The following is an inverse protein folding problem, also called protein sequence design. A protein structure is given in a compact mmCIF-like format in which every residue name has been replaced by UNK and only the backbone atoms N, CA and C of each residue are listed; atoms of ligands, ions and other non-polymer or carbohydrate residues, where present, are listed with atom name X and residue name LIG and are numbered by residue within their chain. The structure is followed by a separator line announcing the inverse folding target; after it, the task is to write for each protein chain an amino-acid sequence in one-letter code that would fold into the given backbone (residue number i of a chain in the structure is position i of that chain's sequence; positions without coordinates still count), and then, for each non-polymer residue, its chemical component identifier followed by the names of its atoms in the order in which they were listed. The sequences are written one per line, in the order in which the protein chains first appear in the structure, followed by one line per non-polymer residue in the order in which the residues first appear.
data_IF_245508280756
#
_entry.id   IF_245508280756
#
_cell.length_a   1.000
_cell.length_b   1.000
_cell.length_c   1.000
_cell.angle_alpha   90.00
_cell.angle_beta   90.00
_cell.angle_gamma   90.00
#
_symmetry.space_group_name_H-M   'P 1'
#
loop_
_entity.id
_entity.type
_entity.pdbx_description
1 polymer ?
#
# COMPACT_ATOMS: atom_id res chain seq x y z
N UNK A 1 22.13 6.88 -24.65
CA UNK A 1 22.17 7.63 -25.29
C UNK A 1 23.82 7.65 -25.25
N UNK A 2 24.64 7.46 -26.25
CA UNK A 2 26.32 8.01 -26.82
C UNK A 2 26.62 9.08 -25.72
N UNK A 3 27.82 8.84 -25.75
CA UNK A 3 28.31 10.23 -24.99
C UNK A 3 28.78 11.01 -25.46
N UNK A 4 28.95 11.11 -27.24
CA UNK A 4 29.13 12.54 -28.20
C UNK A 4 27.75 13.05 -28.52
N UNK A 5 26.63 12.84 -27.69
CA UNK A 5 25.53 13.88 -27.72
C UNK A 5 25.32 15.09 -26.59
N UNK A 6 26.45 14.43 -25.85
CA UNK A 6 26.81 15.84 -24.43
C UNK A 6 27.14 17.35 -25.21
N UNK A 7 26.58 18.45 -24.92
CA UNK A 7 27.39 19.93 -25.22
C UNK A 7 28.83 19.97 -25.33
N UNK A 8 29.14 19.51 -26.27
CA UNK A 8 31.07 19.69 -26.22
C UNK A 8 31.52 21.67 -25.90
N UNK A 9 30.34 22.31 -26.52
CA UNK A 9 30.90 23.62 -26.18
C UNK A 9 31.08 23.71 -25.15
N UNK A 10 30.98 23.43 -23.78
CA UNK A 10 31.93 23.49 -22.48
C UNK A 10 33.06 23.09 -22.11
N UNK A 11 33.77 21.99 -23.21
CA UNK A 11 34.88 21.51 -22.95
C UNK A 11 35.77 21.79 -22.93
N UNK A 12 36.97 22.39 -22.19
CA UNK A 12 38.12 23.52 -22.52
C UNK A 12 38.69 22.88 -23.90
N UNK A 13 39.73 23.68 -24.45
CA UNK A 13 40.19 23.76 -25.74
C UNK A 13 41.41 23.36 -25.09
N UNK A 14 41.62 21.62 -25.12
CA UNK A 14 42.95 21.31 -24.57
C UNK A 14 42.70 19.84 -24.45
N UNK A 15 44.12 18.85 -25.08
CA UNK A 15 44.03 17.70 -25.38
C UNK A 15 43.74 16.53 -24.24
N UNK A 16 42.69 16.17 -23.66
CA UNK A 16 42.36 15.05 -23.73
C UNK A 16 42.45 14.61 -21.66
N UNK A 17 42.21 15.47 -20.93
CA UNK A 17 42.13 15.31 -19.30
C UNK A 17 40.67 16.39 -18.78
N UNK A 18 40.15 15.64 -18.52
CA UNK A 18 38.91 16.40 -17.96
C UNK A 18 39.77 16.05 -16.53
N UNK A 19 39.79 16.91 -15.39
CA UNK A 19 39.95 17.28 -14.43
C UNK A 19 38.84 16.96 -13.99
N UNK A 20 38.37 15.99 -13.39
CA UNK A 20 36.98 15.92 -12.28
C UNK A 20 37.17 16.71 -10.92
N UNK A 21 37.15 17.86 -11.00
CA UNK A 21 37.34 18.04 -9.43
C UNK A 21 36.90 17.71 -8.36
N UNK A 22 37.13 17.80 -6.82
CA UNK A 22 36.66 17.27 -5.67
C UNK A 22 35.34 17.54 -6.06
N UNK A 23 34.98 18.85 -5.96
CA UNK A 23 33.57 19.04 -5.83
C UNK A 23 32.62 18.60 -6.80
N UNK A 24 33.31 18.10 -8.27
CA UNK A 24 32.38 17.10 -9.09
C UNK A 24 32.16 15.86 -8.67
N UNK A 25 32.92 15.47 -8.00
CA UNK A 25 32.74 13.90 -7.00
C UNK A 25 31.87 14.35 -6.15
N UNK A 26 31.68 14.97 -5.33
CA UNK A 26 30.25 16.04 -4.24
C UNK A 26 29.02 15.69 -5.11
N UNK A 27 29.33 15.81 -6.73
CA UNK A 27 28.02 15.96 -7.40
C UNK A 27 27.59 15.27 -8.43
N UNK A 28 28.35 14.08 -8.42
CA UNK A 28 28.09 12.52 -8.30
C UNK A 28 27.97 12.20 -7.97
N UNK A 29 28.41 12.20 -6.72
CA UNK A 29 28.08 11.34 -5.54
C UNK A 29 26.19 11.39 -5.26
N UNK A 30 25.95 13.07 -5.33
CA UNK A 30 24.57 13.67 -4.72
C UNK A 30 23.79 13.01 -5.93
N UNK A 31 24.17 12.94 -7.31
CA UNK A 31 23.51 12.46 -8.13
C UNK A 31 22.84 11.00 -8.53
N UNK A 32 24.45 10.00 -7.77
CA UNK A 32 24.08 8.91 -7.88
C UNK A 32 22.82 8.50 -5.88
N UNK A 33 23.31 9.23 -5.01
CA UNK A 33 22.54 8.87 -4.27
C UNK A 33 21.09 9.39 -4.61
N UNK A 34 20.77 10.60 -5.30
CA UNK A 34 19.36 11.11 -5.84
C UNK A 34 18.82 9.37 -6.60
N UNK A 35 19.16 9.37 -7.54
CA UNK A 35 19.25 8.44 -8.87
C UNK A 35 18.92 6.95 -8.27
N UNK A 36 19.91 6.88 -7.30
CA UNK A 36 19.53 4.84 -6.91
C UNK A 36 18.96 4.43 -5.22
N UNK A 37 19.45 5.62 -4.74
CA UNK A 37 19.18 5.18 -2.97
C UNK A 37 18.28 6.20 -2.59
N UNK A 38 17.75 7.43 -2.95
CA UNK A 38 16.40 8.52 -2.78
C UNK A 38 14.97 7.81 -3.49
N UNK A 39 15.03 7.28 -4.93
CA UNK A 39 14.15 6.56 -5.59
C UNK A 39 13.30 5.37 -4.71
N UNK A 40 14.12 4.50 -3.31
CA UNK A 40 13.35 4.35 -2.44
C UNK A 40 12.54 4.81 -1.34
N UNK A 41 11.36 4.86 -0.95
CA UNK A 41 10.78 5.62 0.42
C UNK A 41 11.79 5.00 1.48
N UNK A 42 11.81 6.05 2.53
CA UNK A 42 12.23 5.62 3.63
C UNK A 42 11.14 4.50 4.48
N UNK A 43 11.80 3.40 5.14
CA UNK A 43 10.45 2.45 5.56
C UNK A 43 10.13 3.31 6.95
N UNK A 44 9.09 2.90 7.22
CA UNK A 44 8.23 2.70 8.28
C UNK A 44 8.42 1.62 8.81
N UNK A 45 8.83 2.22 10.50
CA UNK A 45 8.70 1.38 11.66
C UNK A 45 7.61 1.31 12.53
N UNK A 46 6.99 0.27 12.66
CA UNK A 46 6.19 0.14 13.69
C UNK A 46 6.93 0.63 15.24
N UNK A 47 5.88 1.29 16.25
CA UNK A 47 6.07 1.46 17.51
C UNK A 47 5.45 1.37 18.20
N UNK A 48 3.99 1.64 18.34
CA UNK A 48 3.18 1.04 19.36
C UNK A 48 1.67 0.59 18.51
N UNK A 49 1.06 0.59 19.36
CA UNK A 49 -0.63 0.08 18.24
C UNK A 49 -1.32 1.71 18.14
N UNK A 50 -0.73 2.66 18.15
CA UNK A 50 -1.37 3.98 17.20
C UNK A 50 -0.10 4.72 16.36
N UNK A 51 1.24 4.15 16.52
CA UNK A 51 2.17 4.84 16.43
C UNK A 51 3.09 4.21 15.12
N UNK A 52 3.30 4.89 14.11
CA UNK A 52 4.45 4.53 13.29
C UNK A 52 5.18 5.69 12.56
N UNK A 53 7.47 5.26 12.72
CA UNK A 53 7.54 6.51 12.25
C UNK A 53 8.48 6.10 11.23
N UNK A 54 9.34 7.41 10.51
CA UNK A 54 10.05 7.37 9.60
C UNK A 54 11.19 7.39 10.44
N UNK A 55 12.34 6.58 10.25
CA UNK A 55 13.49 6.87 11.09
C UNK A 55 14.19 7.54 10.73
N UNK A 56 15.10 8.31 11.51
CA UNK A 56 16.10 9.71 11.43
C UNK A 56 17.35 9.52 12.69
N UNK A 57 18.33 9.37 12.22
CA UNK A 57 19.64 9.50 13.54
C UNK A 57 20.31 10.78 12.80
N UNK A 58 21.51 10.70 14.12
CA UNK A 58 22.41 11.76 13.48
C UNK A 58 23.14 11.50 12.44
N UNK A 59 23.54 10.27 12.02
CA UNK A 59 23.95 9.87 11.00
C UNK A 59 23.29 9.24 9.85
N UNK A 60 22.14 8.95 10.23
CA UNK A 60 21.13 8.94 9.16
C UNK A 60 19.81 9.16 8.53
N UNK A 61 20.07 10.56 8.27
CA UNK A 61 18.73 11.57 8.06
C UNK A 61 17.34 10.69 7.45
N UNK A 62 16.46 10.55 7.43
CA UNK A 62 15.20 10.32 6.93
C UNK A 62 15.25 11.17 5.65
N UNK A 63 15.14 10.45 4.74
CA UNK A 63 14.91 11.16 3.50
C UNK A 63 13.97 10.47 2.19
N UNK A 64 13.31 11.38 1.36
CA UNK A 64 11.80 11.13 0.59
C UNK A 64 12.29 11.93 -0.81
N UNK A 65 11.75 11.29 -1.59
CA UNK A 65 11.86 11.90 -3.28
C UNK A 65 10.22 12.40 -3.45
N UNK A 66 9.66 13.13 -3.16
CA UNK A 66 8.18 13.44 -4.25
C UNK A 66 7.74 13.36 -4.97
N UNK A 67 7.33 11.93 -5.15
CA UNK A 67 7.45 11.54 -6.36
C UNK A 67 5.44 11.07 -6.97
N UNK A 68 4.89 10.88 -5.69
CA UNK A 68 3.04 10.35 -5.64
C UNK A 68 3.32 9.20 -4.95
N UNK A 69 2.30 8.58 -5.95
CA UNK A 69 1.84 6.79 -5.18
C UNK A 69 2.28 5.84 -6.70
N UNK A 70 2.59 4.44 -5.86
CA UNK A 70 2.74 3.52 -6.95
C UNK A 70 1.72 2.89 -8.04
N UNK A 71 1.84 3.24 -9.18
CA UNK A 71 1.23 3.41 -10.20
C UNK A 71 0.04 1.82 -9.99
N UNK A 72 -1.03 1.43 -9.97
CA UNK A 72 -2.03 0.46 -9.96
C UNK A 72 -1.35 -0.11 -11.65
N UNK A 73 -1.25 0.36 -12.60
CA UNK A 73 -1.35 -0.10 -14.34
C UNK A 73 0.37 -0.50 -14.20
N UNK A 74 1.41 -0.12 -13.84
CA UNK A 74 2.35 -0.55 -14.12
C UNK A 74 3.43 -0.61 -12.91
N UNK A 75 4.84 -1.28 -12.82
CA UNK A 75 6.05 -1.53 -11.75
C UNK A 75 6.38 -0.15 -12.23
N UNK A 76 7.12 0.20 -11.12
CA UNK A 76 8.14 1.42 -11.10
C UNK A 76 7.82 2.62 -11.62
N UNK A 77 6.38 2.78 -11.65
CA UNK A 77 5.40 3.75 -12.53
C UNK A 77 5.34 4.53 -11.55
N UNK A 78 4.90 5.61 -11.16
CA UNK A 78 4.58 6.74 -10.08
C UNK A 78 3.19 8.01 -10.70
N UNK A 79 1.90 7.98 -9.68
CA UNK A 79 1.09 8.67 -10.38
C UNK A 79 1.02 9.85 -8.71
N UNK A 80 1.30 10.90 -9.58
CA UNK A 80 1.22 11.93 -8.53
C UNK A 80 -0.23 13.12 -8.87
N UNK A 81 -0.95 12.73 -10.14
CA UNK A 81 -1.98 13.68 -10.93
C UNK A 81 -1.07 14.99 -10.76
N UNK A 82 -0.12 15.52 -11.44
CA UNK A 82 0.22 16.46 -11.34
C UNK A 82 0.62 17.51 -10.03
N UNK A 83 0.73 16.94 -8.63
CA UNK A 83 1.18 17.31 -7.53
C UNK A 83 2.58 16.66 -7.19
N UNK A 84 3.64 16.18 -7.23
CA UNK A 84 4.50 16.14 -6.95
C UNK A 84 5.59 16.64 -7.91
N UNK A 85 6.50 17.84 -7.13
CA UNK A 85 7.83 18.23 -7.33
C UNK A 85 9.33 17.35 -8.24
N UNK A 86 9.13 15.95 -7.81
CA UNK A 86 9.85 15.60 -7.79
C UNK A 86 11.19 15.53 -6.98
N UNK A 87 11.17 16.20 -5.49
CA UNK A 87 12.29 16.91 -5.14
C UNK A 87 12.18 16.05 -3.71
N UNK A 88 13.96 16.24 -3.19
CA UNK A 88 13.91 15.57 -2.19
C UNK A 88 13.71 16.38 -0.52
N UNK A 89 13.12 15.53 0.69
CA UNK A 89 12.82 16.49 1.44
C UNK A 89 13.93 15.23 2.58
N UNK A 90 14.18 16.04 3.70
CA UNK A 90 14.90 15.55 4.54
C UNK A 90 14.96 15.73 6.17
N UNK A 91 14.22 14.78 6.52
CA UNK A 91 14.15 15.04 8.43
C UNK A 91 15.54 14.74 9.04
N UNK A 92 16.38 15.73 9.80
CA UNK A 92 17.20 15.32 10.96
C UNK A 92 16.96 14.89 11.71
N UNK A 93 15.36 14.71 12.03
CA UNK A 93 14.51 14.21 13.33
C UNK A 93 13.81 13.05 12.30
N UNK A 94 13.51 12.20 13.61
CA UNK A 94 12.32 11.25 13.46
C UNK A 94 11.03 11.72 13.16
N UNK A 95 10.48 11.34 11.75
CA UNK A 95 9.07 11.55 11.41
C UNK A 95 8.16 11.04 12.29
N UNK A 96 7.19 11.14 12.84
CA UNK A 96 6.07 10.57 13.62
C UNK A 96 4.90 10.68 12.82
N UNK A 97 3.85 9.08 12.56
CA UNK A 97 2.40 9.44 12.93
C UNK A 97 1.96 8.79 13.96
N UNK A 98 0.75 9.37 14.48
CA UNK A 98 0.22 8.97 16.24
C UNK A 98 -1.31 8.90 15.51
N UNK A 99 -1.83 7.98 15.16
CA UNK A 99 -3.70 7.70 14.60
C UNK A 99 -4.35 8.05 15.50
N UNK A 100 -3.91 8.41 17.13
CA UNK A 100 -5.15 8.80 17.72
C UNK A 100 -5.13 10.48 17.97
N UNK A 101 -3.56 10.72 17.27
CA UNK A 101 -3.55 12.30 17.55
C UNK A 101 -4.54 13.20 16.25
N UNK A 102 -5.26 14.15 16.65
CA UNK A 102 -5.85 14.88 15.58
C UNK A 102 -4.77 15.82 14.72
N UNK A 103 -5.64 15.29 13.40
CA UNK A 103 -4.66 16.04 12.42
C UNK A 103 -3.46 15.01 11.72
N UNK A 104 -3.22 13.69 12.44
CA UNK A 104 -2.08 12.50 11.86
C UNK A 104 -3.35 12.13 10.83
N UNK A 105 -4.70 11.60 11.34
CA UNK A 105 -5.57 11.62 10.02
C UNK A 105 -6.23 12.37 9.22
N UNK A 106 -6.06 12.34 7.88
CA UNK A 106 -7.80 12.50 7.34
C UNK A 106 -9.75 11.76 7.67
N UNK A 107 -9.97 12.30 8.11
CA UNK A 107 -10.76 12.05 8.97
C UNK A 107 -10.90 11.52 10.20
N UNK A 108 -11.85 10.45 10.48
CA UNK A 108 -11.72 9.94 12.16
C UNK A 108 -10.95 8.29 11.62
N UNK A 109 -10.51 8.07 12.98
CA UNK A 109 -9.84 6.49 13.20
C UNK A 109 -10.89 5.32 12.87
N UNK A 110 -10.43 4.70 12.00
CA UNK A 110 -12.03 3.12 11.92
C UNK A 110 -10.67 2.32 12.72
N UNK A 111 -11.54 0.96 12.87
CA UNK A 111 -11.21 -0.07 13.51
C UNK A 111 -11.32 -1.18 11.64
N UNK A 112 -10.59 -2.01 11.96
CA UNK A 112 -10.49 -2.79 10.89
C UNK A 112 -10.07 -1.87 9.51
N UNK A 113 -9.49 -1.28 9.58
CA UNK A 113 -8.58 -0.33 8.26
C UNK A 113 -7.71 0.00 7.76
N UNK A 114 -7.19 -0.11 6.27
CA UNK A 114 -6.19 -0.04 5.83
C UNK A 114 -5.89 1.96 5.67
N UNK A 115 -4.83 1.77 6.18
CA UNK A 115 -4.61 3.40 5.55
C UNK A 115 -3.32 3.19 5.04
N UNK A 116 -2.96 4.39 3.56
CA UNK A 116 -1.90 4.74 3.54
C UNK A 116 -1.35 5.84 3.95
N UNK A 117 0.05 5.74 4.65
CA UNK A 117 0.97 6.67 5.15
C UNK A 117 1.18 7.36 3.93
N UNK A 118 1.62 8.97 3.89
CA UNK A 118 1.91 9.39 3.04
C UNK A 118 3.37 10.46 3.74
N UNK A 119 4.38 10.74 2.94
CA UNK A 119 5.36 11.95 3.41
C UNK A 119 4.71 12.91 2.46
N UNK A 120 4.01 14.11 3.47
CA UNK A 120 3.68 15.01 2.77
C UNK A 120 4.86 16.74 2.79
N UNK A 121 5.12 17.29 2.01
CA UNK A 121 5.52 18.51 2.12
C UNK A 121 5.17 19.91 1.30
N UNK A 122 5.25 21.16 1.53
CA UNK A 122 4.64 21.88 0.86
C UNK A 122 5.57 22.29 -0.13
N UNK A 123 5.59 22.97 -1.32
CA UNK A 123 6.47 22.99 -2.32
C UNK A 123 7.95 24.08 -1.59
N UNK A 124 7.68 24.85 -1.18
CA UNK A 124 8.89 25.48 0.15
C UNK A 124 9.61 24.74 0.84
N UNK A 125 8.88 23.91 1.47
CA UNK A 125 9.58 22.83 3.07
C UNK A 125 10.46 21.91 2.34
N UNK A 126 11.43 21.93 3.20
CA UNK A 126 12.65 21.02 3.30
C UNK A 126 12.21 20.27 3.83
N UNK A 127 11.84 19.92 4.83
CA UNK A 127 11.36 18.52 5.82
C UNK A 127 10.34 18.28 4.88
N UNK A 128 9.52 16.85 5.82
CA UNK A 128 8.25 16.52 5.63
C UNK A 128 7.86 16.03 6.62
N UNK A 129 6.18 15.83 6.32
CA UNK A 129 5.58 15.22 7.76
C UNK A 129 4.45 14.20 7.20
N UNK A 130 4.50 13.26 8.60
CA UNK A 130 3.61 11.48 8.02
C UNK A 130 2.07 12.43 8.23
N UNK A 131 1.10 11.63 7.28
CA UNK A 131 -0.15 11.91 7.18
C UNK A 131 -1.14 10.07 6.99
N UNK A 132 -1.77 9.87 7.18
CA UNK A 132 -2.40 8.87 6.98
C UNK A 132 -3.81 8.99 6.44
N UNK A 133 -4.52 8.29 5.04
CA UNK A 133 -5.58 7.84 4.66
C UNK A 133 -6.15 7.24 4.59
N UNK A 134 -7.06 7.12 5.18
CA UNK A 134 -7.80 5.51 5.06
C UNK A 134 -7.88 5.03 3.29
N UNK A 135 -7.81 3.91 3.11
CA UNK A 135 -8.01 3.29 1.91
C UNK A 135 -9.37 3.05 1.70
N UNK A 136 -10.29 3.34 0.34
CA UNK A 136 -11.76 3.68 0.57
C UNK A 136 -12.30 2.32 -0.19
N UNK A 137 -13.06 2.36 -0.14
CA UNK A 137 -14.43 0.90 -0.77
C UNK A 137 -14.97 1.47 -1.23
N UNK A 138 -15.84 1.24 -2.49
CA UNK A 138 -16.94 1.46 -3.28
C UNK A 138 -18.20 0.80 -2.67
N UNK A 139 -19.13 1.64 -1.90
CA UNK A 139 -20.67 0.80 -1.80
C UNK A 139 -21.55 0.62 -3.19
N UNK A 140 -21.80 2.03 -4.08
CA UNK A 140 -22.35 2.07 -4.61
C UNK A 140 -21.88 3.03 -5.17
N UNK A 141 -22.27 3.76 -6.88
CA UNK A 141 -22.08 5.12 -7.28
C UNK A 141 -23.38 5.26 -8.07
N UNK A 142 -24.00 6.86 -7.77
CA UNK A 142 -24.42 7.49 -8.72
C UNK A 142 -24.35 8.88 -9.65
N UNK A 143 -23.49 8.69 -10.54
CA UNK A 143 -23.42 9.72 -11.67
C UNK A 143 -22.02 9.94 -11.29
N UNK A 144 -21.23 10.97 -9.96
CA UNK A 144 -19.84 11.28 -9.58
C UNK A 144 -19.93 11.09 -8.03
N UNK A 145 -20.82 10.73 -7.42
CA UNK A 145 -21.06 10.83 -6.25
C UNK A 145 -20.84 9.08 -5.93
N UNK A 146 -19.39 8.51 -5.28
CA UNK A 146 -19.20 7.61 -5.04
C UNK A 146 -19.68 7.07 -3.59
N UNK A 147 -20.84 6.37 -3.15
CA UNK A 147 -21.10 5.98 -1.23
C UNK A 147 -19.81 5.08 -1.08
N UNK A 148 -19.31 5.42 -0.02
CA UNK A 148 -18.60 4.36 0.90
C UNK A 148 -18.67 3.27 1.21
N UNK A 149 -17.87 2.11 1.24
CA UNK A 149 -18.08 1.23 2.17
C UNK A 149 -16.90 0.89 3.27
N UNK A 150 -17.27 -0.38 4.41
CA UNK A 150 -15.90 -0.45 5.27
C UNK A 150 -15.17 -1.25 4.56
N UNK A 151 -14.00 -1.79 5.02
CA UNK A 151 -12.58 -2.70 4.29
C UNK A 151 -13.28 -4.20 4.18
N UNK A 152 -14.44 -4.62 4.99
CA UNK A 152 -15.10 -5.93 5.21
C UNK A 152 -16.02 -5.95 4.25
N UNK A 153 -16.56 -4.93 3.43
CA UNK A 153 -17.13 -4.86 2.73
C UNK A 153 -18.65 -5.73 2.91
N UNK A 154 -18.93 -5.30 3.88
CA UNK A 154 -20.73 -6.16 4.82
C UNK A 154 -21.33 -4.79 4.90
N UNK A 155 -20.80 -3.59 5.03
CA UNK A 155 -21.47 -2.68 5.46
C UNK A 155 -21.12 -0.98 4.54
N UNK A 156 -22.11 0.24 4.64
CA UNK A 156 -22.04 1.37 3.76
C UNK A 156 -20.99 1.45 5.05
N UNK A 157 -20.59 2.73 4.72
CA UNK A 157 -19.35 3.50 6.02
C UNK A 157 -19.26 5.01 5.52
N UNK A 158 -19.28 5.86 7.00
CA UNK A 158 -18.57 7.25 7.13
C UNK A 158 -17.61 7.29 7.28
N UNK A 159 -16.28 7.79 7.08
CA UNK A 159 -14.77 7.75 7.56
C UNK A 159 -14.87 8.78 8.69
N UNK A 160 -15.97 9.84 8.37
CA UNK A 160 -15.16 11.23 9.78
C UNK A 160 -14.67 12.09 9.15
N UNK A 161 -14.72 12.50 7.75
CA UNK A 161 -14.45 13.65 6.98
C UNK A 161 -15.07 15.13 7.67
N UNK A 162 -14.05 16.03 8.03
CA UNK A 162 -14.94 17.52 7.67
C UNK A 162 -15.30 17.28 6.57
N UNK A 163 -16.44 18.09 6.61
CA UNK A 163 -16.90 18.61 5.11
C UNK A 163 -16.00 19.26 4.43
N UNK A 164 -16.03 18.31 3.25
CA UNK A 164 -15.11 19.14 2.12
C UNK A 164 -13.40 19.01 2.33
N UNK A 165 -13.22 18.13 2.82
CA UNK A 165 -11.70 18.10 3.53
C UNK A 165 -10.87 17.34 2.20
N UNK A 166 -11.63 17.18 1.60
CA UNK A 166 -10.69 16.53 0.59
C UNK A 166 -11.34 17.34 -0.92
N UNK A 167 -11.64 18.19 -0.68
CA UNK A 167 -11.40 19.25 -2.06
C UNK A 167 -9.97 19.18 -2.62
N UNK A 168 -9.59 19.41 -3.96
CA UNK A 168 -8.85 19.90 -4.73
C UNK A 168 -7.94 18.30 -4.40
N UNK A 169 -8.11 17.55 -3.46
CA UNK A 169 -7.39 16.22 -3.63
C UNK A 169 -8.25 15.51 -4.84
N UNK A 170 -7.33 14.55 -5.42
CA UNK A 170 -7.38 13.26 -6.96
C UNK A 170 -7.95 12.12 -5.87
N UNK A 171 -8.77 11.49 -6.54
CA UNK A 171 -9.43 9.59 -6.42
C UNK A 171 -8.37 9.02 -7.40
N UNK A 172 -7.60 8.49 -7.15
CA UNK A 172 -6.94 7.08 -7.88
C UNK A 172 -7.38 5.69 -7.76
N UNK A 173 -8.05 5.37 -8.33
CA UNK A 173 -8.90 3.81 -8.74
C UNK A 173 -7.67 3.37 -8.57
N UNK A 174 -8.10 2.19 -8.01
CA UNK A 174 -7.36 0.85 -7.78
C UNK A 174 -7.04 -0.49 -8.29
N UNK A 175 -8.76 -1.01 -8.17
CA UNK A 175 -9.31 -1.98 -9.22
C UNK A 175 -10.58 -1.86 -9.46
N UNK A 176 -11.13 -2.90 -10.64
CA UNK A 176 -12.16 -2.38 -11.18
C UNK A 176 -11.81 -2.04 -12.72
N UNK A 177 -13.04 -1.34 -13.51
CA UNK A 177 -13.18 -0.52 -14.76
C UNK A 177 -12.28 0.08 -15.04
N UNK A 178 -11.91 1.22 -14.00
CA UNK A 178 -12.10 2.16 -13.90
C UNK A 178 -10.24 2.34 -13.54
N UNK A 179 -9.76 1.41 -13.06
CA UNK A 179 -8.11 1.11 -12.56
C UNK A 179 -7.32 2.22 -13.27
N UNK A 180 -6.77 2.84 -12.15
CA UNK A 180 -5.47 3.87 -13.16
C UNK A 180 -6.14 5.23 -13.31
N UNK A 181 -7.50 5.30 -13.43
CA UNK A 181 -8.29 6.50 -13.53
C UNK A 181 -8.01 7.66 -12.31
N UNK A 182 -7.81 9.14 -12.66
CA UNK A 182 -7.48 9.74 -11.69
C UNK A 182 -8.70 10.57 -11.70
N UNK A 183 -9.57 11.59 -10.70
CA UNK A 183 -10.47 11.91 -11.08
C UNK A 183 -10.25 13.53 -10.02
N UNK A 184 -10.55 14.47 -9.46
CA UNK A 184 -10.53 15.95 -8.54
C UNK A 184 -11.56 15.59 -7.87
N UNK A 185 -11.54 15.10 -7.08
CA UNK A 185 -12.37 15.75 -5.75
C UNK A 185 -13.16 17.12 -5.91
N UNK A 186 -14.27 16.91 -5.61
CA UNK A 186 -14.91 18.42 -5.73
C UNK A 186 -16.10 18.49 -3.95
N UNK A 187 -16.36 17.61 -4.15
CA UNK A 187 -16.60 17.31 -2.72
C UNK A 187 -17.04 15.66 -1.72
N UNK A 188 -16.83 16.10 -0.07
CA UNK A 188 -17.26 15.10 0.40
C UNK A 188 -18.02 15.60 1.47
N UNK A 189 -18.90 14.53 1.98
CA UNK A 189 -19.60 14.79 3.30
C UNK A 189 -18.43 14.76 4.52
N UNK A 190 -19.17 14.62 5.79
CA UNK A 190 -18.81 14.98 6.51
C UNK A 190 -19.59 13.65 7.76
N UNK A 191 -19.41 12.81 7.40
CA UNK A 191 -20.50 11.55 7.96
C UNK A 191 -19.77 11.03 8.37
N UNK A 192 -19.69 10.00 9.60
CA UNK A 192 -18.98 9.37 10.45
C UNK A 192 -20.41 7.94 10.93
N UNK A 193 -21.16 8.01 10.24
CA UNK A 193 -21.92 6.74 10.00
C UNK A 193 -21.78 5.64 8.98
N UNK A 194 -22.83 5.73 8.34
CA UNK A 194 -23.48 4.67 7.33
C UNK A 194 -23.33 5.41 5.86
N UNK A 195 -23.19 6.64 5.63
CA UNK A 195 -23.85 7.45 4.53
C UNK A 195 -22.59 8.43 4.17
N UNK A 196 -21.68 8.13 4.58
CA UNK A 196 -20.38 8.62 3.70
C UNK A 196 -20.14 8.87 1.72
N UNK A 197 -19.58 9.58 1.67
CA UNK A 197 -19.52 10.10 0.17
C UNK A 197 -18.19 11.09 -0.01
N UNK A 198 -17.89 10.52 -1.24
CA UNK A 198 -17.22 11.37 -2.00
C UNK A 198 -17.86 11.92 -3.84
N UNK A 199 -17.76 12.99 -3.84
CA UNK A 199 -18.18 13.91 -5.08
C UNK A 199 -16.68 14.06 -5.68
N UNK A 200 -17.01 13.54 -7.21
CA UNK A 200 -15.63 13.82 -8.24
C UNK A 200 -15.72 14.63 -9.42
N UNK A 201 -15.38 15.02 -10.60
CA UNK A 201 -15.43 16.06 -11.53
C UNK A 201 -14.72 15.30 -12.36
N UNK A 202 -15.16 15.18 -14.20
CA UNK A 202 -14.54 14.92 -15.21
C UNK A 202 -15.85 13.78 -15.52
N UNK A 203 -15.24 12.85 -16.45
CA UNK A 203 -16.33 11.95 -17.09
C UNK A 203 -16.16 10.55 -15.70
N UNK A 204 -17.67 10.15 -15.72
CA UNK A 204 -18.13 9.33 -15.00
C UNK A 204 -17.03 8.24 -14.87
N UNK A 205 -16.53 7.85 -13.90
CA UNK A 205 -15.70 6.03 -13.42
C UNK A 205 -16.69 5.44 -13.34
N UNK A 206 -16.57 3.73 -14.09
CA UNK A 206 -17.05 2.74 -13.94
C UNK A 206 -16.93 2.30 -12.90
N UNK A 207 -17.72 2.11 -11.45
CA UNK A 207 -16.82 1.67 -10.24
C UNK A 207 -18.08 0.51 -9.49
N UNK A 208 -17.70 -0.53 -8.97
CA UNK A 208 -18.64 -1.66 -9.07
C UNK A 208 -18.51 -1.57 -7.55
N UNK A 209 -19.38 -2.24 -6.89
CA UNK A 209 -19.46 -2.82 -5.31
C UNK A 209 -18.33 -3.01 -4.84
N UNK A 210 -17.19 -3.39 -4.32
CA UNK A 210 -16.15 -3.42 -3.10
C UNK A 210 -14.68 -3.17 -4.64
N UNK A 211 -15.12 -1.98 -4.85
CA UNK A 211 -13.82 -1.61 -6.07
C UNK A 211 -12.81 -0.68 -4.75
N UNK A 212 -12.00 -0.70 -5.17
CA UNK A 212 -10.95 0.06 -4.13
C UNK A 212 -9.99 1.11 -4.75
N UNK A 213 -10.41 1.79 -4.09
CA UNK A 213 -9.32 3.30 -4.27
C UNK A 213 -8.79 4.03 -3.24
N UNK A 214 -7.56 5.22 -3.64
CA UNK A 214 -7.49 5.52 -2.75
C UNK A 214 -7.38 7.66 -2.99
N UNK A 215 -7.14 8.45 -1.98
CA UNK A 215 -6.98 9.90 -2.53
C UNK A 215 -5.55 10.50 -2.09
N UNK A 216 -5.07 10.64 -3.41
CA UNK A 216 -4.05 11.78 -3.65
C UNK A 216 -4.12 12.77 -3.17
N UNK A 217 -2.94 13.11 -2.29
CA UNK A 217 -3.32 14.78 -1.41
C UNK A 217 -3.42 15.79 -2.02
N UNK A 218 -3.84 16.87 -1.58
CA UNK A 218 -3.78 17.96 -2.71
C UNK A 218 -2.10 18.85 -2.68
N UNK A 219 -1.33 18.62 -2.39
CA UNK A 219 0.03 18.81 -1.97
C UNK A 219 1.14 17.79 -2.47
N UNK A 220 2.59 17.98 -2.25
CA UNK A 220 3.53 17.20 -2.66
C UNK A 220 3.42 15.98 -1.34
N UNK A 221 3.78 14.93 -1.88
CA UNK A 221 3.55 13.75 -1.33
C UNK A 221 4.39 12.65 -1.80
N UNK A 222 4.54 11.49 -1.13
CA UNK A 222 5.50 10.32 -1.29
C UNK A 222 4.60 9.14 -0.24
N UNK A 223 3.74 8.44 -0.82
CA UNK A 223 3.41 6.74 -0.98
C UNK A 223 4.54 6.30 0.46
N UNK A 224 4.52 6.23 1.16
CA UNK A 224 5.63 5.06 2.21
C UNK A 224 5.11 3.41 2.49
N UNK A 225 3.43 3.30 2.46
CA UNK A 225 3.49 2.09 2.74
C UNK A 225 1.71 1.62 3.28
N UNK A 226 1.39 0.90 3.54
CA UNK A 226 0.20 0.53 4.09
C UNK A 226 0.05 0.77 5.44
N UNK A 227 -0.82 0.64 6.36
CA UNK A 227 -0.76 0.11 8.04
C UNK A 227 -2.17 -0.27 8.30
N UNK A 228 -2.32 -1.86 8.90
CA UNK A 228 -3.74 -1.98 9.14
C UNK A 228 -3.96 -1.77 10.35
N UNK A 229 -5.20 -0.57 10.78
CA UNK A 229 -5.98 -1.07 12.25
C UNK A 229 -6.68 -1.91 12.64
N UNK A 230 -6.42 -2.96 13.72
CA UNK A 230 -7.24 -4.08 13.47
C UNK A 230 -8.49 -3.66 14.20
N UNK A 231 -9.27 -4.46 14.56
CA UNK A 231 -10.82 -4.64 15.36
C UNK A 231 -11.05 -3.99 16.66
N UNK A 232 -9.38 -4.00 17.06
CA UNK A 232 -9.70 -3.49 19.06
C UNK A 232 -9.52 -1.95 18.23
N UNK A 233 -8.96 -1.15 17.23
CA UNK A 233 -8.47 0.15 17.18
C UNK A 233 -6.66 -0.11 17.77
N UNK A 234 -6.19 -0.80 17.25
CA UNK A 234 -4.81 -1.06 17.21
C UNK A 234 -3.60 -0.97 16.17
N UNK A 235 -2.61 -0.99 15.82
CA UNK A 235 -2.51 -0.94 14.88
C UNK A 235 -1.58 -2.19 14.73
N UNK A 236 -1.70 -3.25 13.54
CA UNK A 236 -1.36 -4.45 13.46
C UNK A 236 0.76 -4.39 13.59
N UNK A 237 1.35 -5.27 14.48
CA UNK A 237 2.97 -4.92 14.14
C UNK A 237 3.02 -6.12 13.04
N UNK A 238 4.39 -4.62 12.45
CA UNK A 238 4.96 -5.07 10.91
C UNK A 238 6.55 -4.62 10.74
N UNK A 239 6.83 -5.17 9.99
CA UNK A 239 8.17 -4.88 9.96
C UNK A 239 8.20 -4.87 8.35
N UNK A 240 8.83 -3.80 7.69
CA UNK A 240 9.08 -3.05 6.39
C UNK A 240 10.60 -2.99 5.57
N UNK A 241 10.65 -3.60 4.95
CA UNK A 241 12.11 -3.87 3.81
C UNK A 241 11.63 -3.28 2.57
N UNK A 242 11.92 -1.52 2.16
CA UNK A 242 12.08 -1.24 0.75
C UNK A 242 10.02 -1.75 0.98
N UNK A 243 10.16 -2.39 -0.38
CA UNK A 243 8.35 -2.33 -0.92
C UNK A 243 8.21 -3.43 -0.39
N UNK A 244 8.78 -4.71 0.38
CA UNK A 244 8.07 -5.55 1.17
C UNK A 244 7.39 -5.59 2.94
N UNK A 245 6.79 -6.06 2.97
CA UNK A 245 6.07 -6.17 4.29
C UNK A 245 5.90 -7.95 4.63
N UNK A 246 6.20 -7.29 6.11
CA UNK A 246 5.88 -8.64 6.70
C UNK A 246 5.45 -8.40 8.26
N UNK A 247 4.50 -9.42 8.51
CA UNK A 247 3.84 -9.09 10.01
C UNK A 247 4.79 -9.72 10.92
N UNK A 248 4.77 -9.04 12.30
CA UNK A 248 5.44 -9.75 13.21
C UNK A 248 5.06 -10.76 13.83
N UNK A 249 3.66 -11.36 13.70
CA UNK A 249 3.01 -12.51 13.97
C UNK A 249 1.90 -12.68 12.67
N UNK A 250 2.93 -13.75 12.32
CA UNK A 250 1.43 -14.17 11.18
C UNK A 250 0.13 -14.22 11.48
N UNK A 251 -0.49 -13.71 10.47
CA UNK A 251 -1.96 -13.07 10.33
C UNK A 251 -2.87 -14.95 10.05
N UNK A 252 -4.08 -14.89 10.73
CA UNK A 252 -4.50 -16.11 10.18
C UNK A 252 -5.31 -15.65 9.50
N UNK A 253 -5.73 -16.17 8.84
CA UNK A 253 -6.66 -15.77 7.51
C UNK A 253 -8.55 -17.00 7.72
N UNK A 254 -7.73 -18.36 7.97
CA UNK A 254 -9.01 -19.48 8.26
C UNK A 254 -8.02 -20.40 9.45
N UNK A 255 -8.91 -20.83 10.44
CA UNK A 255 -8.50 -22.43 11.16
C UNK A 255 -9.96 -23.37 11.09
N UNK A 256 -9.47 -24.17 11.51
CA UNK A 256 -10.46 -25.35 12.15
C UNK A 256 -11.01 -26.04 10.95
N UNK A 257 -11.69 -27.11 10.77
CA UNK A 257 -13.07 -27.46 9.87
C UNK A 257 -13.46 -26.06 8.73
N UNK A 258 -12.59 -26.24 7.92
CA UNK A 258 -13.05 -25.40 7.16
C UNK A 258 -13.98 -25.89 6.27
N UNK A 259 -15.54 -25.33 6.30
CA UNK A 259 -16.20 -25.92 5.76
C UNK A 259 -16.49 -25.13 4.35
N UNK A 260 -16.24 -25.48 3.38
CA UNK A 260 -16.34 -25.14 1.57
C UNK A 260 -16.97 -23.92 1.27
N UNK A 261 -16.78 -22.49 1.99
CA UNK A 261 -16.21 -21.34 1.94
C UNK A 261 -15.96 -21.21 0.09
N UNK A 262 -16.59 -20.83 -0.84
CA UNK A 262 -16.23 -20.51 -2.23
C UNK A 262 -15.64 -19.25 -2.53
N UNK A 263 -16.08 -18.26 -1.27
CA UNK A 263 -15.08 -16.94 -1.48
C UNK A 263 -15.09 -16.22 -0.04
N UNK A 264 -13.56 -16.27 0.45
CA UNK A 264 -13.32 -15.69 1.76
C UNK A 264 -12.17 -13.70 0.95
N UNK A 265 -13.17 -12.81 1.35
CA UNK A 265 -12.27 -11.67 0.80
C UNK A 265 -10.96 -11.09 2.28
N UNK A 266 -10.02 -11.23 1.59
CA UNK A 266 -8.89 -10.96 2.02
C UNK A 266 -8.38 -9.56 2.37
N UNK A 267 -9.00 -8.76 2.47
CA UNK A 267 -9.37 -7.26 2.65
C UNK A 267 -9.34 -6.92 3.90
N UNK A 268 -9.28 -7.90 4.88
CA UNK A 268 -8.86 -7.64 6.56
C UNK A 268 -7.23 -8.27 6.40
N UNK A 269 -6.64 -8.67 5.75
CA UNK A 269 -5.65 -9.49 5.84
C UNK A 269 -4.48 -9.08 4.86
N UNK A 270 -4.96 -8.32 3.39
CA UNK A 270 -4.19 -8.10 2.19
C UNK A 270 -4.41 -6.68 2.00
N UNK A 271 -3.40 -5.90 1.44
CA UNK A 271 -3.80 -4.30 1.46
C UNK A 271 -4.61 -4.45 0.06
N UNK A 272 -5.05 -3.87 -0.61
CA UNK A 272 -5.44 -3.63 -2.02
C UNK A 272 -4.23 -3.23 -3.20
N UNK A 273 -3.41 -2.55 -2.47
CA UNK A 273 -2.10 -2.41 -3.36
C UNK A 273 -0.78 -3.29 -2.81
N UNK A 274 -1.33 -4.43 -2.59
CA UNK A 274 -0.54 -5.91 -2.58
C UNK A 274 -0.34 -6.36 -3.95
N UNK A 275 0.79 -6.49 -4.27
CA UNK A 275 1.02 -6.71 -5.10
C UNK A 275 1.95 -8.64 -5.12
N UNK A 276 2.13 -8.79 -4.45
CA UNK A 276 2.54 -10.12 -4.04
C UNK A 276 1.93 -10.39 -2.11
N UNK A 277 1.59 -11.90 -2.12
CA UNK A 277 1.06 -11.56 -0.91
C UNK A 277 1.93 -13.00 -0.48
N UNK A 278 2.71 -13.10 0.63
CA UNK A 278 3.09 -14.30 0.86
C UNK A 278 2.27 -14.76 2.26
N UNK A 279 2.18 -16.76 2.26
CA UNK A 279 1.90 -17.17 3.66
C UNK A 279 2.15 -18.61 3.78
N UNK A 280 1.75 -19.20 4.52
CA UNK A 280 1.66 -20.67 4.30
C UNK A 280 -0.02 -21.04 4.76
N UNK A 281 0.00 -22.77 4.31
CA UNK A 281 -1.34 -23.54 4.57
C UNK A 281 -0.91 -24.50 5.37
N UNK A 282 -1.77 -25.03 6.60
CA UNK A 282 -1.24 -26.54 7.11
C UNK A 282 -2.22 -26.98 7.61
N UNK A 283 -2.24 -28.53 7.50
CA UNK A 283 -3.38 -29.52 7.64
C UNK A 283 -2.77 -30.33 9.16
N UNK A 284 -3.13 -30.94 10.42
CA UNK A 284 -3.12 -31.68 11.14
C UNK A 284 -4.03 -32.54 11.08
N UNK A 285 -3.57 -34.09 11.81
CA UNK A 285 -4.41 -35.06 11.88
C UNK A 285 -4.43 -35.99 10.67
N UNK A 286 -3.74 -35.93 9.79
CA UNK A 286 -3.63 -36.65 8.73
C UNK A 286 -4.20 -36.02 7.44
N UNK A 287 -4.93 -35.03 7.29
CA UNK A 287 -5.90 -34.11 6.64
C UNK A 287 -4.50 -33.75 5.28
N UNK A 288 -5.25 -33.52 4.01
CA UNK A 288 -4.62 -32.56 3.41
C UNK A 288 -4.61 -31.21 3.41
N UNK A 289 -3.67 -30.89 2.78
CA UNK A 289 -3.96 -29.05 2.70
C UNK A 289 -4.66 -28.73 1.18
N UNK A 290 -5.83 -28.47 0.92
CA UNK A 290 -6.56 -27.77 -0.15
C UNK A 290 -7.31 -26.93 -0.39
N UNK A 291 -6.87 -26.02 -0.62
CA UNK A 291 -7.32 -24.07 -0.64
C UNK A 291 -6.68 -23.49 -1.94
N UNK A 292 -7.06 -22.69 -2.57
CA UNK A 292 -6.86 -22.09 -3.66
C UNK A 292 -7.25 -20.38 -3.17
N UNK A 293 -6.00 -19.21 -4.18
CA UNK A 293 -6.05 -17.98 -3.56
C UNK A 293 -6.57 -17.31 -5.02
N UNK A 294 -7.63 -16.43 -5.02
CA UNK A 294 -7.88 -16.25 -6.42
C UNK A 294 -7.89 -14.30 -6.18
N UNK A 295 -7.89 -13.70 -7.53
CA UNK A 295 -7.65 -12.27 -7.23
C UNK A 295 -9.05 -12.00 -7.83
N UNK A 296 -10.03 -12.84 -8.37
CA UNK A 296 -10.89 -12.12 -9.09
C UNK A 296 -12.47 -13.27 -7.98
N UNK A 297 -12.17 -13.99 -7.32
CA UNK A 297 -13.20 -15.00 -6.98
C UNK A 297 -13.69 -16.13 -7.86
N UNK A 298 -13.32 -16.01 -8.91
CA UNK A 298 -13.59 -17.30 -10.49
C UNK A 298 -12.48 -17.92 -10.54
N UNK A 299 -11.48 -17.46 -10.69
CA UNK A 299 -10.04 -18.21 -11.23
C UNK A 299 -8.64 -18.32 -10.31
N UNK A 300 -9.02 -19.63 -9.71
CA UNK A 300 -7.45 -19.60 -8.83
C UNK A 300 -6.28 -19.13 -9.61
N UNK A 301 -5.88 -18.21 -9.08
CA UNK A 301 -4.22 -17.45 -8.85
C UNK A 301 -3.15 -18.71 -8.53
N UNK A 302 -3.27 -19.41 -7.37
CA UNK A 302 -2.58 -20.32 -6.74
C UNK A 302 -3.41 -21.23 -6.64
N UNK A 303 -3.02 -22.92 -6.47
CA UNK A 303 -3.84 -23.85 -6.16
C UNK A 303 -3.05 -24.74 -4.94
N UNK A 304 -2.77 -24.60 -4.15
CA UNK A 304 -2.52 -25.26 -2.95
C UNK A 304 -3.01 -27.08 -2.92
N UNK A 305 -2.39 -27.67 -3.00
CA UNK A 305 -2.94 -29.06 -3.15
C UNK A 305 -1.14 -29.87 -2.27
N UNK A 306 -1.44 -30.26 -0.91
CA UNK A 306 -0.21 -31.24 -0.69
C UNK A 306 -1.24 -32.22 0.30
N UNK A 307 -0.64 -33.34 0.05
CA UNK A 307 -0.79 -34.41 0.78
C UNK A 307 0.09 -35.12 2.00
N UNK A 308 -0.25 -35.65 2.76
CA UNK A 308 0.53 -36.36 4.23
C UNK A 308 1.62 -37.38 3.28
N UNK A 309 3.11 -37.77 3.83
CA UNK A 309 3.43 -38.53 3.42
C UNK A 309 3.68 -39.89 3.57
N UNK A 310 3.61 -40.68 3.04
CA UNK A 310 3.20 -42.19 3.67
C UNK A 310 3.75 -42.48 4.70
N UNK A 311 4.60 -42.33 5.08
CA UNK A 311 5.28 -43.28 6.52
C UNK A 311 5.35 -41.94 8.01
N UNK A 312 5.41 -42.26 8.76
CA UNK A 312 5.88 -42.15 10.02
C UNK A 312 7.18 -41.31 10.45
N UNK A 313 6.74 -39.54 10.27
CA UNK A 313 8.01 -38.86 10.74
C UNK A 313 8.11 -37.88 12.05
N UNK A 314 8.63 -37.71 12.53
CA UNK A 314 8.90 -37.19 14.56
C UNK A 314 8.89 -36.14 14.05
N UNK A 315 7.63 -34.98 14.06
CA UNK A 315 7.70 -33.49 13.83
C UNK A 315 6.94 -32.61 13.31
N UNK A 316 6.63 -31.76 13.85
CA UNK A 316 5.64 -30.68 13.05
C UNK A 316 6.38 -30.64 11.25
N UNK A 317 5.17 -30.96 10.43
CA UNK A 317 5.66 -31.01 9.13
C UNK A 317 4.04 -30.88 8.42
N UNK A 318 3.78 -29.49 7.94
CA UNK A 318 2.66 -29.54 7.02
C UNK A 318 2.40 -28.30 6.84
N UNK A 319 3.36 -27.54 6.66
CA UNK A 319 3.34 -25.81 6.21
C UNK A 319 3.74 -26.16 4.69
N UNK A 320 2.72 -25.75 3.94
CA UNK A 320 2.74 -25.48 2.18
C UNK A 320 2.73 -24.30 1.92
N UNK A 321 3.87 -23.62 1.97
CA UNK A 321 4.15 -22.04 1.99
C UNK A 321 3.53 -21.81 0.06
N UNK A 322 3.38 -20.57 -0.08
CA UNK A 322 2.42 -19.85 -1.27
C UNK A 322 3.01 -18.14 -1.38
N UNK A 323 3.17 -17.74 -2.33
CA UNK A 323 3.30 -16.78 -3.00
C UNK A 323 2.29 -16.77 -4.17
N UNK A 324 1.49 -15.49 -4.08
CA UNK A 324 0.40 -15.53 -4.86
C UNK A 324 0.51 -13.92 -5.62
N UNK A 325 1.11 -13.87 -6.63
CA UNK A 325 0.70 -12.55 -7.58
C UNK A 325 0.00 -12.19 -8.10
N UNK A 326 -0.99 -11.03 -7.39
CA UNK A 326 -1.94 -10.58 -8.04
C UNK A 326 -1.82 -10.18 -9.46
N UNK A 327 -2.47 -10.34 -10.32
CA UNK A 327 -3.10 -10.16 -11.27
C UNK A 327 -3.31 -8.44 -11.20
N UNK A 328 -3.55 -7.87 -12.56
CA UNK A 328 -4.19 -6.32 -12.73
C UNK A 328 -5.78 -6.13 -12.65
N UNK A 329 -6.33 -5.57 -11.83
CA UNK A 329 -7.60 -5.34 -11.17
C UNK A 329 -8.35 -5.91 -10.06
N UNK A 330 -7.72 -6.49 -9.09
CA UNK A 330 -8.15 -7.82 -8.17
C UNK A 330 -8.43 -7.35 -6.91
N UNK A 331 -9.16 -8.09 -6.24
CA UNK A 331 -9.87 -8.30 -4.74
C UNK A 331 -9.25 -10.10 -4.73
N UNK A 332 -8.75 -9.99 -3.09
CA UNK A 332 -8.03 -11.31 -3.15
C UNK A 332 -8.92 -12.23 -2.23
N UNK A 333 -9.25 -13.46 -2.79
CA UNK A 333 -9.92 -14.54 -2.40
C UNK A 333 -9.05 -15.55 -1.89
N UNK A 334 -9.61 -16.49 -0.78
CA UNK A 334 -9.53 -17.59 -0.07
C UNK A 334 -10.26 -18.46 -0.83
N UNK A 335 -10.43 -19.74 -1.09
CA UNK A 335 -11.47 -20.83 -1.43
C UNK A 335 -10.34 -21.69 -0.76
N UNK A 336 -11.19 -22.91 -0.55
CA UNK A 336 -11.21 -24.24 0.18
C UNK A 336 -12.58 -25.39 -0.28
N UNK A 337 -11.71 -26.54 -1.00
CA UNK A 337 -12.82 -27.84 -0.72
C UNK A 337 -12.77 -28.07 0.55
N UNK A 338 -13.24 -28.13 1.68
CA UNK A 338 -13.91 -28.29 2.31
C UNK A 338 -13.08 -29.42 3.57
N UNK A 339 -11.79 -29.45 3.94
CA UNK A 339 -11.04 -30.27 4.60
C UNK A 339 -10.63 -30.04 5.82
N UNK A 340 -10.97 -30.43 6.83
CA UNK A 340 -10.77 -30.82 8.27
C UNK A 340 -9.58 -30.25 9.19
N UNK A 341 -9.35 -29.48 9.83
CA UNK A 341 -7.91 -29.39 10.54
C UNK A 341 -6.94 -28.72 9.65
N UNK A 342 -7.68 -27.55 9.65
CA UNK A 342 -6.29 -26.21 8.20
C UNK A 342 -6.17 -25.61 9.13
N UNK A 343 -5.20 -25.08 8.77
CA UNK A 343 -4.55 -23.50 8.96
C UNK A 343 -3.94 -22.91 7.66
N UNK A 344 -4.38 -21.33 7.58
CA UNK A 344 -4.43 -20.88 6.72
C UNK A 344 -3.62 -19.11 7.20
N UNK A 345 -2.60 -18.87 6.74
CA UNK A 345 -1.82 -18.14 7.56
C UNK A 345 -1.02 -16.88 6.42
N UNK A 346 -1.12 -15.50 6.33
CA UNK A 346 -0.70 -14.75 5.89
C UNK A 346 0.59 -14.16 7.10
N UNK A 347 1.49 -14.17 5.75
CA UNK A 347 3.21 -13.65 6.47
C UNK A 347 3.42 -12.39 6.11
N UNK A 348 3.11 -11.61 4.81
CA UNK A 348 3.66 -10.74 4.41
C UNK A 348 3.27 -10.35 2.97
N UNK A 349 3.43 -8.77 2.49
CA UNK A 349 2.90 -8.65 0.92
C UNK A 349 4.33 -7.62 0.95
N UNK A 350 4.52 -7.64 -0.85
CA UNK A 350 5.12 -6.78 -1.44
C UNK A 350 4.28 -5.58 -2.19
N UNK A 351 4.54 -4.26 -2.15
CA UNK A 351 3.90 -3.23 -2.95
C UNK A 351 4.84 -3.17 -4.19
#
# INVERSE_FOLDING_TARGET
MSLIYLPQSKWGTGTGRQVILKGDFEKIERALVESFELTQAPSLEYVSASQVRAPATADARARVMLLGFPSPLGRGLWVDGDLADGRYRENAATASLDLVVAGSLWGTEKANQWYGVYALAGAADTTFSLKAMPVMRVSSQSTQVITLRNNANSADIGYGFTVNELVDAKILVLTGASRGLIRPITANNGDNGAGGAITYGGSALTLAQGDWFVVLPKTNFRHLGMVLNDAAGDLVPFWQGGRAFAYRTSRELVSGAVNGYTLFDLALAAPPTARLVEGYAAATGGADVKCAISYDGANPAVILHAAPPGAAFQGVRGAAPFRCRTLESHKLYLNNENTANQVVRLLGWEE
#
